data_IF_109297687699
#
_entry.id   IF_109297687699
#
_cell.length_a   1.000
_cell.length_b   1.000
_cell.length_c   1.000
_cell.angle_alpha   90.00
_cell.angle_beta   90.00
_cell.angle_gamma   90.00
#
_symmetry.space_group_name_H-M   'P 1'
#
loop_
_entity.id
_entity.type
_entity.pdbx_description
1 polymer ?
#
# COMPACT_ATOMS: atom_id res chain seq x y z
N UNK A 1 1.00 -3.91 -3.78
CA UNK A 1 1.89 -3.49 -4.28
C UNK A 1 2.81 -2.25 -2.99
N UNK A 2 3.76 -2.33 -2.96
CA UNK A 2 5.24 -1.38 -2.65
C UNK A 2 6.06 -1.26 -3.57
N UNK A 3 5.59 0.21 -4.04
CA UNK A 3 7.02 0.80 -5.14
C UNK A 3 7.37 2.06 -4.60
N UNK A 4 8.20 2.07 -3.56
CA UNK A 4 9.06 3.14 -3.04
C UNK A 4 10.02 4.02 -4.06
N UNK A 5 10.47 3.54 -5.72
CA UNK A 5 11.31 3.98 -6.46
C UNK A 5 9.76 5.14 -7.59
N UNK A 6 8.39 5.30 -7.33
CA UNK A 6 7.46 5.49 -8.16
C UNK A 6 7.02 6.15 -7.09
N UNK A 7 7.20 6.06 -5.81
CA UNK A 7 6.26 6.41 -4.76
C UNK A 7 4.80 6.24 -4.62
N UNK A 8 4.35 4.93 -4.64
CA UNK A 8 3.07 4.38 -4.97
C UNK A 8 3.14 3.30 -4.28
N UNK A 9 2.19 3.12 -3.62
CA UNK A 9 1.19 1.90 -3.31
C UNK A 9 -0.22 1.42 -4.00
N UNK A 10 0.04 0.19 -4.30
CA UNK A 10 -1.25 -0.53 -4.75
C UNK A 10 -1.72 -1.22 -4.04
N UNK A 11 -3.40 -0.93 -4.04
CA UNK A 11 -4.11 -1.62 -2.84
C UNK A 11 -5.08 -2.30 -3.35
N UNK A 12 -4.85 -3.96 -3.12
CA UNK A 12 -5.44 -4.65 -4.22
C UNK A 12 -6.65 -5.23 -2.64
N UNK A 13 -7.86 -5.35 -3.42
CA UNK A 13 -9.24 -5.98 -2.31
C UNK A 13 -10.00 -6.69 -2.96
N UNK A 14 -10.52 -7.72 -2.60
CA UNK A 14 -12.05 -8.62 -3.11
C UNK A 14 -13.28 -8.40 -1.90
N UNK A 15 -14.22 -8.36 -3.03
CA UNK A 15 -14.75 -7.90 -2.18
C UNK A 15 -16.14 -9.39 -2.80
N UNK A 16 -16.93 -9.82 -1.75
CA UNK A 16 -17.84 -10.74 -1.98
C UNK A 16 -19.45 -10.12 -1.85
N UNK A 17 -19.92 -10.29 -2.72
CA UNK A 17 -21.29 -9.76 -2.92
C UNK A 17 -22.21 -10.73 -2.16
N UNK A 18 -23.86 -10.13 -2.05
CA UNK A 18 -24.64 -11.22 -1.44
C UNK A 18 -25.21 -12.39 -1.78
N UNK A 19 -24.58 -12.13 -3.46
CA UNK A 19 -24.81 -13.70 -4.42
C UNK A 19 -23.36 -13.87 -4.90
N UNK A 20 -22.47 -13.99 -3.46
CA UNK A 20 -21.03 -15.26 -3.39
C UNK A 20 -20.11 -14.97 -4.24
N UNK A 21 -20.61 -14.15 -5.72
CA UNK A 21 -19.46 -13.42 -6.34
C UNK A 21 -18.59 -12.69 -5.37
N UNK A 22 -17.62 -12.76 -5.85
CA UNK A 22 -16.06 -12.20 -5.25
C UNK A 22 -15.49 -11.40 -6.64
N UNK A 23 -15.24 -10.39 -6.71
CA UNK A 23 -15.38 -9.35 -7.39
C UNK A 23 -13.83 -8.79 -7.18
N UNK A 24 -12.64 -8.18 -7.57
CA UNK A 24 -11.16 -7.69 -7.53
C UNK A 24 -10.75 -6.15 -7.80
N UNK A 25 -10.52 -5.41 -6.92
CA UNK A 25 -10.80 -4.16 -6.91
C UNK A 25 -8.99 -3.78 -6.79
N UNK A 26 -8.93 -2.76 -7.52
CA UNK A 26 -7.76 -1.90 -7.74
C UNK A 26 -7.48 -0.21 -7.13
N UNK A 27 -6.78 -0.20 -6.33
CA UNK A 27 -7.01 1.52 -5.95
C UNK A 27 -5.19 2.17 -6.10
N UNK A 28 -5.04 3.30 -6.37
CA UNK A 28 -3.32 3.12 -6.71
C UNK A 28 -3.07 4.55 -5.88
N UNK A 29 -2.13 4.49 -5.38
CA UNK A 29 -2.08 5.72 -4.34
C UNK A 29 -0.91 6.28 -4.54
N UNK A 30 -1.25 7.53 -4.57
CA UNK A 30 0.83 8.18 -4.76
C UNK A 30 0.68 8.83 -3.92
N UNK A 31 2.38 8.47 -3.35
CA UNK A 31 2.36 8.64 -1.62
C UNK A 31 3.58 9.96 -2.06
N UNK A 32 3.96 10.89 -1.28
CA UNK A 32 5.14 11.60 -0.79
C UNK A 32 6.46 10.73 -0.70
N UNK A 33 7.29 11.35 -1.22
CA UNK A 33 8.61 10.31 -0.84
C UNK A 33 8.64 9.96 0.72
N UNK A 34 8.98 9.00 1.01
CA UNK A 34 9.07 8.44 2.41
C UNK A 34 10.25 8.67 3.24
N UNK A 35 9.90 9.99 3.98
CA UNK A 35 11.06 10.51 5.28
C UNK A 35 11.29 9.33 6.28
N UNK A 36 12.29 8.77 6.58
CA UNK A 36 13.02 8.71 7.53
C UNK A 36 12.65 9.31 8.96
N UNK A 37 11.90 8.75 10.01
CA UNK A 37 12.01 8.94 11.11
C UNK A 37 12.89 7.61 12.20
N UNK A 38 12.69 6.92 12.45
CA UNK A 38 13.93 6.46 13.41
C UNK A 38 14.16 4.55 12.54
N UNK A 39 14.63 3.99 12.95
CA UNK A 39 14.93 2.52 13.01
C UNK A 39 13.79 1.70 11.80
N UNK A 40 14.19 1.47 10.49
CA UNK A 40 12.99 1.33 9.68
C UNK A 40 11.41 1.74 9.68
N UNK A 41 12.00 3.12 10.05
CA UNK A 41 10.21 3.02 10.25
C UNK A 41 10.42 4.94 9.68
N UNK A 42 9.64 4.66 8.57
CA UNK A 42 9.10 5.98 7.90
C UNK A 42 7.65 7.01 7.72
N UNK A 43 7.42 8.26 7.55
CA UNK A 43 6.46 8.22 7.28
C UNK A 43 6.47 9.11 5.85
N UNK A 44 5.15 8.99 5.39
CA UNK A 44 4.66 9.24 3.88
C UNK A 44 3.08 10.45 4.04
N UNK A 45 2.90 11.03 2.86
CA UNK A 45 1.53 11.84 2.49
C UNK A 45 0.94 10.91 1.86
N UNK A 46 -0.36 10.79 1.58
CA UNK A 46 -1.26 10.47 0.62
C UNK A 46 -1.36 12.39 0.14
N UNK A 47 -0.73 11.37 -1.43
CA UNK A 47 -0.74 12.88 -2.49
C UNK A 47 -2.46 12.29 -3.12
N UNK A 48 -2.72 11.42 -3.67
CA UNK A 48 -3.32 11.45 -4.34
C UNK A 48 -4.02 9.67 -4.45
N UNK A 49 -5.60 9.47 -4.61
CA UNK A 49 -6.12 8.03 -4.63
C UNK A 49 -7.01 8.11 -5.65
N UNK A 50 -5.98 7.12 -6.70
CA UNK A 50 -6.60 7.05 -8.07
C UNK A 50 -7.25 5.22 -7.69
N UNK A 51 -8.65 5.55 -8.05
CA UNK A 51 -10.12 4.55 -7.97
C UNK A 51 -10.06 4.41 -9.47
N UNK A 52 -9.77 3.29 -9.88
CA UNK A 52 -10.99 2.47 -11.78
C UNK A 52 -12.48 2.57 -11.34
N UNK A 53 -12.34 3.15 -12.45
CA UNK A 53 -14.02 3.18 -13.19
C UNK A 53 -14.66 1.93 -12.60
N UNK A 54 -14.25 1.16 -12.70
CA UNK A 54 -14.63 -0.45 -12.77
C UNK A 54 -14.95 -0.56 -11.32
N UNK A 55 -14.77 0.30 -10.21
CA UNK A 55 -14.86 -0.28 -8.77
C UNK A 55 -15.96 0.76 -8.43
N UNK A 56 -16.90 -0.23 -8.33
CA UNK A 56 -18.38 0.20 -7.55
C UNK A 56 -18.59 -0.04 -6.22
N UNK A 57 -17.23 -0.15 -5.26
CA UNK A 57 -17.44 0.16 -3.71
C UNK A 57 -17.84 0.97 -3.42
N UNK A 58 -17.89 2.45 -3.45
CA UNK A 58 -17.92 3.61 -3.47
C UNK A 58 -17.42 4.08 -2.32
N UNK A 59 -18.07 3.92 -1.18
CA UNK A 59 -17.13 4.73 0.50
C UNK A 59 -16.39 3.54 0.97
N UNK A 60 -17.00 2.26 0.66
CA UNK A 60 -16.59 1.24 1.35
C UNK A 60 -15.64 1.15 2.42
N UNK A 61 -14.35 1.62 1.83
CA UNK A 61 -13.57 1.89 2.66
C UNK A 61 -12.28 3.01 3.28
N UNK A 62 -13.86 4.38 2.92
CA UNK A 62 -13.38 5.49 3.41
C UNK A 62 -12.60 5.47 5.01
N UNK A 63 -13.00 4.61 5.63
CA UNK A 63 -12.29 4.90 7.06
C UNK A 63 -10.99 4.41 7.20
N UNK A 64 -10.52 3.67 5.85
CA UNK A 64 -8.41 3.85 5.27
C UNK A 64 -7.88 4.99 5.32
N UNK A 65 -7.19 5.55 6.36
CA UNK A 65 -6.57 5.96 6.64
C UNK A 65 -5.72 6.35 4.91
N UNK A 66 -5.02 5.41 4.22
CA UNK A 66 -4.17 5.36 3.43
C UNK A 66 -5.05 5.78 1.94
N UNK A 67 -6.39 5.98 2.23
CA UNK A 67 -7.37 6.42 1.30
C UNK A 67 -7.60 7.62 1.46
N UNK A 68 -7.31 8.71 2.37
CA UNK A 68 -7.41 10.09 3.08
C UNK A 68 -6.01 10.68 2.39
N UNK A 69 -6.50 12.06 1.76
CA UNK A 69 -5.42 12.76 1.39
C UNK A 69 -4.98 13.77 2.45
N UNK A 70 -3.86 13.73 1.99
CA UNK A 70 -2.71 14.74 3.03
C UNK A 70 -2.40 14.00 4.79
N UNK A 71 -3.18 12.91 4.68
CA UNK A 71 -2.82 12.50 5.93
C UNK A 71 -1.42 12.25 5.95
N UNK A 72 -0.53 12.21 7.64
CA UNK A 72 0.82 11.43 7.45
C UNK A 72 0.49 9.91 7.82
N UNK A 73 1.23 8.72 7.21
CA UNK A 73 1.16 7.76 7.04
C UNK A 73 1.98 7.14 7.17
N UNK A 74 2.30 5.93 8.45
CA UNK A 74 3.66 5.15 8.88
C UNK A 74 3.57 3.96 8.23
N UNK A 75 5.20 3.67 7.73
CA UNK A 75 5.87 2.35 7.30
C UNK A 75 6.84 1.94 7.63
N UNK A 76 6.65 0.83 8.28
CA UNK A 76 7.46 -0.10 8.77
C UNK A 76 8.33 -1.22 7.99
N UNK A 77 9.29 -1.06 7.81
CA UNK A 77 9.90 -2.11 6.55
C UNK A 77 11.03 -3.37 7.73
N UNK A 78 11.15 -4.06 7.64
CA UNK A 78 11.57 -5.24 8.64
C UNK A 78 12.44 -6.57 7.26
N UNK A 79 13.56 -6.49 7.40
CA UNK A 79 14.33 -7.65 6.56
C UNK A 79 13.98 -9.28 7.04
N UNK A 80 13.54 -10.11 6.66
CA UNK A 80 13.19 -11.22 7.50
C UNK A 80 13.33 -12.63 6.44
N UNK A 81 14.12 -12.33 5.12
CA UNK A 81 14.86 -13.09 4.33
C UNK A 81 16.20 -12.69 3.39
N UNK A 82 16.63 -13.08 2.62
CA UNK A 82 17.64 -12.65 1.54
C UNK A 82 17.20 -11.38 0.98
N UNK A 83 16.47 -11.73 1.01
CA UNK A 83 15.29 -10.61 -0.34
C UNK A 83 13.94 -10.28 -0.03
N UNK A 84 13.59 -10.65 1.21
CA UNK A 84 12.22 -10.79 1.56
C UNK A 84 12.04 -10.14 2.39
N UNK A 85 11.21 -9.11 2.45
CA UNK A 85 11.12 -8.04 3.85
C UNK A 85 9.76 -7.92 4.10
N UNK A 86 9.13 -7.93 5.50
CA UNK A 86 7.62 -7.65 5.88
C UNK A 86 7.78 -6.50 6.36
N UNK A 87 6.59 -5.57 5.83
CA UNK A 87 6.37 -3.95 5.91
C UNK A 87 4.69 -3.78 6.67
N UNK A 88 4.70 -3.04 7.39
CA UNK A 88 3.52 -2.76 8.06
C UNK A 88 3.32 -0.93 7.54
N UNK A 89 1.94 -0.61 7.55
CA UNK A 89 1.26 0.72 6.83
C UNK A 89 0.20 0.88 8.11
N UNK A 90 0.79 2.22 8.77
CA UNK A 90 -0.08 2.25 10.36
C UNK A 90 -0.38 1.50 11.45
N UNK A 91 0.42 0.18 10.98
CA UNK A 91 0.38 -0.69 12.10
C UNK A 91 -0.65 -1.49 12.12
N UNK A 92 -1.39 -1.56 10.64
CA UNK A 92 -2.85 -1.94 10.44
C UNK A 92 -3.05 -2.96 9.58
N UNK A 93 -1.78 -3.14 8.59
CA UNK A 93 -2.05 -3.29 6.85
C UNK A 93 -0.37 -4.09 7.30
N UNK A 94 -0.03 -5.40 7.07
CA UNK A 94 0.67 -6.26 7.01
C UNK A 94 1.01 -6.96 5.72
N UNK A 95 2.35 -7.19 5.28
CA UNK A 95 2.28 -7.34 3.91
C UNK A 95 3.86 -7.80 3.82
N UNK A 96 3.99 -8.83 3.10
CA UNK A 96 5.61 -8.99 2.42
C UNK A 96 5.59 -8.48 1.44
N UNK A 97 7.12 -8.00 1.29
CA UNK A 97 7.81 -7.85 -0.64
C UNK A 97 8.81 -8.20 -0.47
N UNK A 98 9.13 -9.22 -1.92
CA UNK A 98 10.63 -8.82 -2.68
C UNK A 98 11.17 -7.98 -3.12
N UNK A 99 12.29 -7.70 -2.75
CA UNK A 99 13.33 -7.20 -3.58
C UNK A 99 13.83 -7.57 -4.95
N UNK A 100 13.06 -7.35 -5.98
CA UNK A 100 13.46 -7.63 -7.47
C UNK A 100 15.42 -7.01 -7.95
N UNK A 101 15.88 -8.51 -6.69
CA UNK A 101 17.83 -8.04 -7.42
C UNK A 101 17.68 -7.74 -9.04
N UNK A 102 18.63 -7.23 -9.83
CA UNK A 102 19.15 -7.12 -10.83
C UNK A 102 20.17 -7.89 -10.15
N UNK A 103 20.22 -9.16 -10.82
CA UNK A 103 22.15 -9.94 -10.73
C UNK A 103 22.58 -9.25 -11.92
N UNK A 104 23.29 -7.97 -11.95
CA UNK A 104 24.34 -7.99 -12.84
C UNK A 104 25.36 -9.62 -12.96
N UNK A 105 24.36 -9.40 -14.19
CA UNK A 105 25.29 -11.03 -14.86
C UNK A 105 26.88 -10.47 -15.73
#
# INVERSE_FOLDING_TARGET
MLDLKSNRITIHYAVQDQQREQRLFFQDITISAPNRIGPKTYTFRIEAVHKFDSDTTGEMFSWLRLLQPATVNELTINKVGQRTYLFSLNRQIYNFCTTSGSTKA
#
